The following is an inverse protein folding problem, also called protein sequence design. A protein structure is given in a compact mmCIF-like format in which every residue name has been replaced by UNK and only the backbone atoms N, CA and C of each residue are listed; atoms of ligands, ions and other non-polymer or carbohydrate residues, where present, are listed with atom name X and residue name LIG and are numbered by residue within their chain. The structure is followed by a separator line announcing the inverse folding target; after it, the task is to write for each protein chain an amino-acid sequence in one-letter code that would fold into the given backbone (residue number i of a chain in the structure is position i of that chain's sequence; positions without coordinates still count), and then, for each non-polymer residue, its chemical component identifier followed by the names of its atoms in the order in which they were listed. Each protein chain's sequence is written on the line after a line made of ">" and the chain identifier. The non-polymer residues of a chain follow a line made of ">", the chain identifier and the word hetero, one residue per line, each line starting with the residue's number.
data_IF_307157786464
#
_entry.id   IF_307157786464
#
_cell.length_a   1.000
_cell.length_b   1.000
_cell.length_c   1.000
_cell.angle_alpha   90.00
_cell.angle_beta   90.00
_cell.angle_gamma   90.00
#
_symmetry.space_group_name_H-M   'P 1'
#
loop_
_entity.id
_entity.type
_entity.pdbx_description
1 polymer ?
#
# COMPACT_ATOMS: atom_id res chain seq x y z
N UNK A 1 -23.97 -12.19 -15.29
CA UNK A 1 -22.88 -12.79 -15.79
C UNK A 1 -21.80 -13.79 -15.32
N UNK A 2 -21.60 -15.10 -15.98
CA UNK A 2 -20.65 -15.85 -15.35
C UNK A 2 -19.40 -14.56 -14.87
N UNK A 3 -18.52 -15.26 -13.99
CA UNK A 3 -17.42 -14.20 -13.68
C UNK A 3 -16.67 -15.39 -14.23
N UNK A 4 -16.22 -16.33 -14.71
CA UNK A 4 -15.30 -17.10 -14.87
C UNK A 4 -15.46 -16.37 -16.71
N UNK A 5 -16.29 -16.60 -17.55
CA UNK A 5 -16.27 -16.03 -18.89
C UNK A 5 -15.95 -14.90 -18.92
N UNK A 6 -16.68 -13.70 -18.04
CA UNK A 6 -16.07 -12.62 -18.10
C UNK A 6 -14.29 -12.59 -17.69
N UNK A 7 -13.63 -13.79 -16.80
CA UNK A 7 -12.32 -13.70 -16.71
C UNK A 7 -11.59 -14.06 -17.73
N UNK A 8 -11.99 -14.92 -18.46
CA UNK A 8 -11.82 -15.35 -19.60
C UNK A 8 -11.64 -14.25 -20.75
N UNK A 9 -12.62 -13.67 -20.93
CA UNK A 9 -12.92 -12.80 -21.81
C UNK A 9 -11.43 -11.93 -21.72
N UNK A 10 -11.29 -11.50 -20.81
CA UNK A 10 -10.18 -10.11 -19.97
C UNK A 10 -8.91 -10.87 -20.25
N UNK A 11 -8.42 -11.96 -19.97
CA UNK A 11 -7.06 -12.40 -19.99
C UNK A 11 -6.60 -14.04 -20.44
N UNK A 12 -7.35 -14.61 -21.13
CA UNK A 12 -7.28 -15.90 -21.65
C UNK A 12 -6.74 -15.31 -23.12
N UNK A 13 -5.11 -15.91 -23.82
CA UNK A 13 -4.50 -15.39 -24.57
C UNK A 13 -4.00 -13.95 -24.60
N UNK A 14 -4.29 -12.98 -23.51
CA UNK A 14 -3.98 -12.16 -23.48
C UNK A 14 -2.43 -11.85 -22.62
N UNK A 15 -1.52 -11.50 -23.48
CA UNK A 15 -0.40 -10.88 -23.14
C UNK A 15 0.19 -9.16 -22.73
N UNK A 16 0.43 -9.02 -21.55
CA UNK A 16 0.30 -7.92 -21.26
C UNK A 16 2.21 -7.36 -21.09
N UNK A 17 2.48 -6.25 -21.66
CA UNK A 17 3.77 -5.83 -22.09
C UNK A 17 4.30 -4.71 -20.38
N UNK A 18 3.41 -4.38 -19.40
CA UNK A 18 3.79 -3.71 -18.12
C UNK A 18 2.87 -4.27 -17.71
N UNK A 19 3.13 -4.30 -16.33
CA UNK A 19 2.68 -4.21 -14.71
C UNK A 19 1.22 -3.52 -14.55
N UNK A 20 1.35 -2.44 -15.32
CA UNK A 20 0.59 -1.24 -15.14
C UNK A 20 -1.06 -1.22 -15.99
N UNK A 21 -0.83 -2.13 -17.52
CA UNK A 21 -1.51 -2.29 -18.45
C UNK A 21 -2.37 -3.67 -17.64
N UNK A 22 -1.36 -4.56 -17.24
CA UNK A 22 -2.07 -5.57 -16.39
C UNK A 22 -2.79 -5.32 -15.52
N UNK A 23 -2.33 -4.26 -14.79
CA UNK A 23 -3.33 -4.19 -13.18
C UNK A 23 -4.88 -3.37 -13.31
N UNK A 24 -4.79 -2.27 -14.53
CA UNK A 24 -5.97 -1.76 -15.09
C UNK A 24 -6.88 -2.74 -15.49
N UNK A 25 -6.54 -4.01 -16.35
CA UNK A 25 -7.33 -4.88 -16.72
C UNK A 25 -8.10 -6.01 -15.86
N UNK A 26 -6.63 -6.33 -14.68
CA UNK A 26 -7.91 -6.51 -13.04
C UNK A 26 -8.59 -5.57 -12.36
N UNK A 27 -8.15 -4.44 -12.37
CA UNK A 27 -9.02 -3.39 -11.76
C UNK A 27 -10.24 -3.46 -12.44
N UNK A 28 -10.25 -3.35 -13.65
CA UNK A 28 -11.64 -3.21 -14.48
C UNK A 28 -12.40 -4.33 -13.92
N UNK A 29 -11.76 -5.56 -14.30
CA UNK A 29 -12.57 -7.22 -14.37
C UNK A 29 -13.12 -6.97 -13.00
N UNK A 30 -12.05 -6.46 -11.87
CA UNK A 30 -12.78 -6.96 -10.22
C UNK A 30 -13.95 -5.71 -10.13
N UNK A 31 -13.66 -4.38 -10.93
CA UNK A 31 -15.20 -3.50 -10.64
C UNK A 31 -16.54 -4.09 -11.39
N UNK A 32 -16.28 -4.78 -12.87
CA UNK A 32 -17.49 -5.30 -13.65
C UNK A 32 -18.11 -6.04 -12.95
N UNK A 33 -17.62 -7.04 -12.76
CA UNK A 33 -18.07 -8.30 -11.57
C UNK A 33 -18.10 -8.17 -9.98
N UNK A 34 -17.51 -7.40 -9.96
CA UNK A 34 -17.27 -7.08 -7.76
C UNK A 34 -16.84 -7.87 -7.36
N UNK A 35 -15.84 -8.89 -7.89
CA UNK A 35 -14.99 -9.70 -6.91
C UNK A 35 -13.47 -8.58 -6.86
N UNK A 36 -12.63 -9.36 -5.53
CA UNK A 36 -11.84 -8.53 -4.86
C UNK A 36 -10.70 -9.97 -4.51
N UNK A 37 -9.72 -9.08 -5.62
CA UNK A 37 -8.11 -10.18 -5.35
C UNK A 37 -7.43 -9.45 -4.54
N UNK A 38 -6.78 -10.07 -3.36
CA UNK A 38 -5.75 -9.34 -3.25
C UNK A 38 -4.03 -10.10 -3.60
N UNK A 39 -3.18 -9.34 -3.83
CA UNK A 39 -1.97 -9.48 -4.54
C UNK A 39 -1.59 -10.44 -2.61
N UNK A 40 -0.95 -11.68 -2.92
CA UNK A 40 -0.40 -12.59 -2.16
C UNK A 40 1.03 -12.62 -2.60
N UNK A 41 1.75 -13.68 -2.28
CA UNK A 41 3.31 -13.98 -2.82
C UNK A 41 3.79 -13.56 -3.98
N UNK A 42 4.79 -13.11 -4.22
CA UNK A 42 4.97 -12.25 -5.82
C UNK A 42 6.88 -12.46 -5.52
N UNK A 43 7.23 -12.76 -6.73
CA UNK A 43 8.62 -12.74 -7.13
C UNK A 43 9.23 -11.89 -8.29
N UNK A 44 9.76 -10.61 -7.69
CA UNK A 44 10.17 -9.70 -8.23
C UNK A 44 11.12 -10.13 -9.85
N UNK A 45 10.90 -8.86 -10.54
CA UNK A 45 11.77 -8.78 -11.73
C UNK A 45 12.96 -7.82 -11.55
N UNK A 46 13.89 -8.36 -12.20
CA UNK A 46 15.07 -7.07 -13.50
C UNK A 46 14.32 -6.48 -13.96
N UNK A 47 13.46 -6.78 -14.50
CA UNK A 47 12.59 -5.68 -15.48
C UNK A 47 11.51 -4.83 -14.91
N UNK A 48 11.90 -3.76 -15.02
CA UNK A 48 10.72 -2.55 -14.20
C UNK A 48 9.57 -2.47 -14.73
N UNK A 49 9.38 -2.40 -16.26
CA UNK A 49 7.99 -2.36 -16.52
C UNK A 49 7.19 -3.54 -16.52
N UNK A 50 7.24 -4.40 -16.25
CA UNK A 50 6.88 -5.72 -15.92
C UNK A 50 7.34 -6.05 -14.12
N UNK A 51 8.12 -5.58 -13.60
CA UNK A 51 8.06 -5.30 -12.26
C UNK A 51 8.22 -6.85 -11.47
N UNK A 52 7.19 -7.70 -11.99
CA UNK A 52 7.66 -9.23 -10.95
C UNK A 52 7.97 -10.51 -12.67
N UNK A 53 8.35 -11.38 -11.69
CA UNK A 53 8.31 -12.83 -12.71
C UNK A 53 7.54 -13.36 -12.09
N UNK A 54 6.72 -13.66 -11.22
CA UNK A 54 5.89 -14.19 -11.10
C UNK A 54 4.84 -13.60 -10.17
N UNK A 55 3.23 -13.68 -9.85
CA UNK A 55 2.60 -13.16 -9.18
C UNK A 55 1.70 -13.68 -9.29
N UNK A 56 1.13 -14.49 -7.19
CA UNK A 56 0.13 -14.57 -7.26
C UNK A 56 -1.37 -14.01 -6.32
N UNK A 57 -2.29 -14.20 -6.94
CA UNK A 57 -3.76 -13.55 -6.26
C UNK A 57 -4.50 -14.28 -6.19
N UNK A 58 -5.25 -14.28 -4.75
CA UNK A 58 -6.17 -14.68 -4.22
C UNK A 58 -7.59 -14.00 -3.77
N UNK A 59 -8.78 -14.46 -3.55
CA UNK A 59 -9.61 -13.67 -3.41
C UNK A 59 -9.76 -13.08 -1.73
N UNK A 60 -9.89 -12.07 -1.36
CA UNK A 60 -9.72 -10.72 0.06
C UNK A 60 -10.43 -11.92 0.46
N UNK A 61 -11.18 -12.74 0.95
CA UNK A 61 -11.87 -13.76 1.88
C UNK A 61 -10.90 -15.08 1.65
N UNK A 62 -10.13 -15.43 1.73
CA UNK A 62 -8.99 -16.23 1.42
C UNK A 62 -8.37 -16.55 2.67
N UNK A 63 -8.37 -17.69 4.06
CA UNK A 63 -7.76 -17.68 5.11
C UNK A 63 -6.09 -16.89 5.03
N UNK A 64 -6.44 -16.44 5.71
CA UNK A 64 -5.17 -15.58 6.50
C UNK A 64 -4.40 -16.24 6.71
N UNK A 65 -3.05 -16.22 7.27
CA UNK A 65 -1.94 -16.94 7.88
C UNK A 65 -2.66 -16.37 9.89
N UNK A 66 -2.88 -17.14 10.75
CA UNK A 66 -3.55 -16.69 11.94
C UNK A 66 -2.08 -15.93 12.68
N UNK A 67 -2.59 -14.78 13.42
CA UNK A 67 -1.54 -14.20 14.17
C UNK A 67 -1.29 -15.03 15.42
N UNK A 68 0.08 -15.30 16.06
CA UNK A 68 0.44 -16.02 17.40
C UNK A 68 0.54 -14.50 18.40
N UNK A 69 -0.06 -13.54 18.30
CA UNK A 69 -0.54 -12.45 19.27
C UNK A 69 -1.87 -12.59 19.74
N UNK A 70 -1.71 -12.76 21.09
CA UNK A 70 -3.15 -12.95 22.08
C UNK A 70 -4.38 -12.00 21.66
N UNK A 71 -4.32 -11.00 20.92
CA UNK A 71 -5.30 -10.20 20.47
C UNK A 71 -6.08 -9.24 21.21
N UNK A 72 -5.28 -7.85 21.96
CA UNK A 72 -5.88 -7.05 22.88
C UNK A 72 -7.27 -6.78 21.99
N UNK A 73 -7.28 -6.64 20.34
CA UNK A 73 -8.52 -6.44 20.14
C UNK A 73 -9.49 -7.66 19.31
N UNK A 74 -10.66 -7.91 19.60
CA UNK A 74 -11.43 -9.10 19.30
C UNK A 74 -12.32 -8.75 17.77
N UNK A 75 -11.34 -8.45 16.79
CA UNK A 75 -11.92 -8.43 15.44
C UNK A 75 -12.17 -9.55 15.18
N UNK A 76 -13.66 -10.24 14.54
CA UNK A 76 -14.26 -10.83 14.08
C UNK A 76 -13.20 -11.06 12.48
N UNK A 77 -12.94 -12.04 12.30
CA UNK A 77 -12.23 -12.48 11.07
C UNK A 77 -13.58 -12.61 10.10
N UNK A 78 -13.20 -12.11 8.60
CA UNK A 78 -14.28 -12.18 7.46
C UNK A 78 -13.37 -13.09 6.53
N UNK A 79 -12.87 -13.93 6.81
CA UNK A 79 -12.14 -15.05 5.86
C UNK A 79 -12.87 -16.47 5.80
N UNK A 80 -13.44 -16.59 4.69
CA UNK A 80 -14.54 -17.76 4.53
C UNK A 80 -13.41 -18.70 4.07
N UNK A 81 -12.24 -19.06 3.81
CA UNK A 81 -11.73 -20.03 3.42
C UNK A 81 -11.41 -19.74 2.08
N UNK A 82 -11.75 -19.11 0.90
CA UNK A 82 -11.99 -19.25 -0.56
C UNK A 82 -11.16 -19.46 -0.72
N UNK A 83 -11.11 -20.77 -1.65
CA UNK A 83 -10.29 -21.27 -2.59
C UNK A 83 -10.04 -20.54 -4.18
N UNK A 84 -10.93 -19.48 -4.59
CA UNK A 84 -10.36 -18.64 -5.74
C UNK A 84 -9.31 -17.99 -5.72
N UNK A 85 -8.39 -17.73 -6.80
CA UNK A 85 -6.82 -17.48 -6.77
C UNK A 85 -6.71 -17.83 -8.44
N UNK A 86 -5.52 -16.91 -8.84
CA UNK A 86 -4.71 -17.35 -9.84
C UNK A 86 -3.59 -16.79 -9.83
N UNK A 87 -2.04 -17.48 -10.94
CA UNK A 87 -1.40 -16.70 -11.06
C UNK A 87 -0.98 -16.16 -12.00
N UNK A 88 0.11 -14.90 -12.14
CA UNK A 88 0.75 -14.40 -13.42
C UNK A 88 1.61 -14.54 -13.36
N UNK A 89 2.07 -14.93 -14.18
CA UNK A 89 3.67 -15.27 -14.84
C UNK A 89 4.54 -14.71 -15.50
N UNK A 90 5.60 -14.47 -15.78
CA UNK A 90 6.30 -13.58 -16.96
C UNK A 90 6.98 -14.65 -17.86
N UNK A 91 6.27 -14.14 -19.30
CA UNK A 91 7.23 -15.49 -19.96
C UNK A 91 7.69 -14.41 -21.09
N UNK A 92 8.63 -14.60 -21.41
CA UNK A 92 9.31 -13.76 -22.47
C UNK A 92 9.76 -12.25 -21.97
N UNK A 93 9.30 -11.38 -23.02
CA UNK A 93 8.87 -9.89 -22.60
C UNK A 93 7.57 -9.55 -21.91
N UNK A 94 6.44 -10.59 -21.40
CA UNK A 94 5.50 -10.06 -21.51
C UNK A 94 4.77 -10.80 -19.64
N UNK A 95 3.55 -10.55 -19.21
CA UNK A 95 3.08 -10.73 -18.50
C UNK A 95 2.10 -11.28 -19.05
N UNK A 96 1.42 -12.60 -18.08
CA UNK A 96 0.45 -13.87 -18.71
C UNK A 96 -0.25 -14.23 -17.44
N UNK A 97 -1.72 -14.85 -17.49
CA UNK A 97 -2.15 -15.53 -16.42
C UNK A 97 -1.75 -16.86 -16.72
N UNK A 98 -1.30 -17.78 -16.11
CA UNK A 98 -1.00 -19.35 -16.59
C UNK A 98 -1.71 -20.22 -15.69
N UNK A 99 -2.53 -19.93 -14.82
CA UNK A 99 -3.40 -20.87 -14.46
C UNK A 99 -4.48 -20.16 -13.23
N UNK A 100 -5.96 -20.61 -13.22
CA UNK A 100 -6.70 -20.18 -12.26
C UNK A 100 -7.50 -20.95 -11.90
N UNK A 101 -7.99 -20.77 -10.73
CA UNK A 101 -9.22 -21.30 -9.94
C UNK A 101 -10.02 -19.97 -9.49
N UNK A 102 -11.17 -20.18 -10.32
CA UNK A 102 -12.26 -19.12 -9.78
C UNK A 102 -13.40 -19.57 -8.84
N UNK A 103 -13.57 -20.30 -8.60
CA UNK A 103 -14.85 -20.71 -7.41
C UNK A 103 -15.32 -19.93 -6.50
N UNK A 104 -15.84 -19.36 -5.88
CA UNK A 104 -16.01 -18.71 -4.79
C UNK A 104 -17.13 -19.36 -3.78
N UNK A 105 -17.16 -19.68 -2.66
CA UNK A 105 -17.56 -19.79 -1.62
C UNK A 105 -18.19 -19.08 -0.79
N UNK A 106 -18.65 -18.21 -1.35
CA UNK A 106 -19.17 -16.83 -0.63
C UNK A 106 -20.02 -16.25 -1.66
N UNK A 107 -20.79 -15.66 -1.25
CA UNK A 107 -21.53 -14.09 -2.35
C UNK A 107 -20.56 -13.12 -2.95
N UNK A 108 -20.77 -13.43 -4.33
CA UNK A 108 -20.20 -12.47 -4.47
C UNK A 108 -21.41 -10.96 -4.89
N UNK A 109 -21.45 -9.75 -4.38
CA UNK A 109 -22.06 -9.08 -4.66
C UNK A 109 -21.57 -7.54 -4.66
N UNK A 110 -22.10 -6.33 -5.56
CA UNK A 110 -21.72 -5.18 -5.92
C UNK A 110 -21.67 -4.31 -4.39
N UNK A 111 -22.54 -4.51 -3.77
CA UNK A 111 -22.35 -3.99 -2.48
C UNK A 111 -21.01 -4.50 -1.23
N UNK A 112 -20.54 -5.65 -1.50
CA UNK A 112 -19.79 -6.11 -0.94
C UNK A 112 -18.73 -6.04 -1.23
N UNK A 113 -18.20 -5.93 -2.97
CA UNK A 113 -17.41 -5.15 -3.49
C UNK A 113 -17.29 -4.06 -3.34
N UNK A 114 -18.37 -2.46 -3.24
CA UNK A 114 -18.14 -1.14 -3.25
C UNK A 114 -17.84 -0.50 -1.14
N UNK A 115 -18.27 -1.64 -0.46
CA UNK A 115 -18.11 -1.57 0.55
C UNK A 115 -16.89 -2.34 1.36
N UNK A 116 -16.22 -2.58 0.50
CA UNK A 116 -14.90 -2.83 0.92
C UNK A 116 -13.51 -2.26 0.85
N UNK A 117 -12.98 -1.89 2.64
CA UNK A 117 -12.11 -1.05 2.63
C UNK A 117 -10.83 -0.55 1.74
N UNK A 118 -10.68 -1.38 0.97
CA UNK A 118 -9.93 -1.08 -0.15
C UNK A 118 -10.17 -0.41 -1.36
N UNK A 119 -11.57 -0.44 -1.60
CA UNK A 119 -12.40 0.23 -2.56
C UNK A 119 -12.91 1.65 -2.48
N UNK A 120 -13.33 1.63 -1.06
CA UNK A 120 -13.56 2.86 -0.11
C UNK A 120 -12.50 3.81 0.56
N UNK A 121 -11.16 3.81 -0.33
CA UNK A 121 -10.46 4.66 0.06
C UNK A 121 -10.53 5.78 -1.10
N UNK A 122 -10.38 6.85 -0.61
CA UNK A 122 -9.94 7.89 -1.84
C UNK A 122 -8.66 7.75 -2.19
N UNK A 123 -8.38 8.16 -3.06
CA UNK A 123 -7.07 8.21 -3.63
C UNK A 123 -6.35 9.53 -3.34
N UNK A 124 -5.20 10.10 -3.35
CA UNK A 124 -4.34 11.08 -3.27
C UNK A 124 -4.62 12.15 -4.10
N UNK A 125 -5.20 12.26 -5.43
CA UNK A 125 -6.01 13.46 -6.09
C UNK A 125 -6.90 13.51 -5.44
N UNK A 126 -7.91 12.59 -4.74
CA UNK A 126 -9.55 12.74 -4.69
C UNK A 126 -9.80 13.33 -3.14
N UNK A 127 -8.08 13.02 -2.51
CA UNK A 127 -8.12 13.43 -1.34
C UNK A 127 -7.62 14.78 -1.20
N UNK A 128 -6.43 15.20 -2.00
CA UNK A 128 -6.51 16.58 -2.45
C UNK A 128 -7.56 17.70 -3.08
N UNK A 129 -8.33 17.02 -3.79
CA UNK A 129 -9.70 17.85 -4.76
C UNK A 129 -10.62 17.68 -3.33
N UNK A 130 -11.11 16.65 -2.65
CA UNK A 130 -12.25 17.07 -1.71
C UNK A 130 -11.47 17.84 -0.27
N UNK A 131 -10.17 17.88 -0.16
CA UNK A 131 -9.66 18.64 0.85
C UNK A 131 -10.61 19.25 1.82
N UNK A 132 -10.92 20.61 1.32
CA UNK A 132 -11.43 21.55 2.00
C UNK A 132 -12.99 20.99 2.55
N UNK A 133 -13.43 19.85 2.03
CA UNK A 133 -14.68 19.57 2.99
C UNK A 133 -14.92 18.77 4.09
N UNK A 134 -13.27 18.12 3.93
CA UNK A 134 -13.16 17.25 5.54
C UNK A 134 -12.39 18.33 6.15
N UNK A 135 -11.91 19.78 6.29
CA UNK A 135 -11.16 20.43 7.01
C UNK A 135 -11.98 21.89 7.49
N UNK A 136 -13.05 22.16 6.76
CA UNK A 136 -14.12 22.69 7.10
C UNK A 136 -15.48 22.24 8.14
N UNK A 137 -15.23 21.15 8.50
CA UNK A 137 -16.17 19.99 9.26
C UNK A 137 -17.51 20.16 8.80
N UNK A 138 -17.42 20.39 7.02
CA UNK A 138 -18.81 19.56 6.27
C UNK A 138 -19.60 18.96 7.22
N UNK A 139 -21.10 18.64 6.83
CA UNK A 139 -21.88 17.16 7.59
C UNK A 139 -21.44 16.67 7.16
N UNK A 140 -21.44 15.30 7.68
CA UNK A 140 -20.86 14.02 7.38
C UNK A 140 -21.66 13.34 6.10
N UNK A 141 -22.69 13.61 6.29
CA UNK A 141 -23.81 13.28 4.97
C UNK A 141 -23.83 14.16 3.58
N UNK A 142 -23.19 14.78 3.83
CA UNK A 142 -22.91 15.78 2.47
C UNK A 142 -21.91 15.41 2.13
N UNK A 143 -20.95 14.96 3.13
CA UNK A 143 -18.93 14.58 2.63
C UNK A 143 -19.63 13.08 1.64
N UNK A 144 -20.54 12.80 2.12
CA UNK A 144 -20.80 11.24 1.73
C UNK A 144 -21.41 11.01 0.16
N UNK A 145 -22.04 12.09 0.67
CA UNK A 145 -23.08 12.55 -0.66
C UNK A 145 -21.89 12.38 -1.92
N UNK A 146 -21.70 13.91 -1.14
CA UNK A 146 -20.15 14.65 -2.65
C UNK A 146 -19.40 13.41 -3.25
N UNK A 147 -18.81 12.17 -2.35
CA UNK A 147 -18.05 11.28 -2.85
C UNK A 147 -18.47 10.37 -3.15
N UNK A 148 -19.91 9.71 -2.85
CA UNK A 148 -20.73 8.97 -3.98
C UNK A 148 -20.98 9.57 -5.47
N UNK A 149 -21.01 10.87 -5.05
CA UNK A 149 -21.73 10.94 -6.82
C UNK A 149 -20.36 11.80 -7.52
N UNK A 150 -19.29 12.28 -7.26
CA UNK A 150 -17.93 12.47 -7.79
C UNK A 150 -17.11 11.85 -7.72
N UNK A 151 -16.88 10.59 -6.90
CA UNK A 151 -16.38 9.25 -7.29
C UNK A 151 -16.41 8.25 -7.24
N UNK A 152 -18.11 7.96 -7.13
CA UNK A 152 -18.44 6.93 -7.19
C UNK A 152 -18.32 5.75 -6.05
N UNK A 153 -18.07 6.09 -4.87
CA UNK A 153 -17.28 5.96 -3.47
C UNK A 153 -18.44 5.46 -2.35
N UNK A 154 -18.26 4.55 -2.02
CA UNK A 154 -19.12 4.47 -0.77
C UNK A 154 -18.36 4.52 0.57
N UNK A 155 -18.25 5.94 1.12
CA UNK A 155 -17.31 6.00 2.98
C UNK A 155 -18.23 5.83 3.85
N UNK A 156 -18.11 5.55 4.92
CA UNK A 156 -18.49 5.21 6.28
C UNK A 156 -17.85 6.65 7.00
N UNK A 157 -19.19 7.04 8.02
CA UNK A 157 -18.81 7.79 8.92
C UNK A 157 -17.25 7.67 9.76
N UNK A 158 -16.85 6.36 10.04
CA UNK A 158 -15.13 6.27 10.76
C UNK A 158 -14.73 6.38 9.71
N UNK A 159 -14.40 6.71 8.08
CA UNK A 159 -13.77 6.89 7.67
C UNK A 159 -13.69 8.29 7.10
N UNK A 160 -14.75 9.18 7.11
CA UNK A 160 -14.67 10.51 7.09
C UNK A 160 -13.58 10.80 8.60
N UNK A 161 -13.77 10.40 10.13
CA UNK A 161 -13.32 10.80 11.10
C UNK A 161 -12.09 10.45 11.29
N UNK A 162 -11.24 9.18 10.61
CA UNK A 162 -10.01 8.88 10.15
C UNK A 162 -9.55 9.82 9.69
N UNK A 163 -9.69 10.13 8.38
CA UNK A 163 -9.11 11.64 7.38
C UNK A 163 -9.46 12.57 8.31
N UNK A 164 -10.28 13.46 8.68
CA UNK A 164 -10.46 14.06 9.48
C UNK A 164 -9.14 14.70 10.63
N UNK A 165 -9.19 13.54 11.26
CA UNK A 165 -8.06 13.26 12.49
C UNK A 165 -6.96 13.00 11.95
N UNK A 166 -6.59 12.15 10.67
CA UNK A 166 -5.06 12.61 10.04
C UNK A 166 -4.84 13.74 9.61
N UNK A 167 -5.60 14.82 9.15
CA UNK A 167 -5.71 16.05 8.60
C UNK A 167 -5.15 16.92 10.21
N UNK A 168 -5.83 17.32 11.05
CA UNK A 168 -5.31 17.60 11.82
C UNK A 168 -4.50 17.30 12.72
N UNK A 169 -3.95 15.47 12.75
CA UNK A 169 -2.55 15.41 13.41
C UNK A 169 -1.46 15.57 12.64
N UNK A 170 -1.61 16.25 11.23
CA UNK A 170 -0.63 17.04 10.11
C UNK A 170 -0.35 18.46 10.48
N UNK A 171 -2.15 19.24 10.74
CA UNK A 171 -1.61 20.33 11.06
C UNK A 171 -0.57 20.34 12.16
N UNK A 172 -0.80 20.03 13.05
CA UNK A 172 -0.63 19.68 14.64
C UNK A 172 0.68 19.26 13.82
N UNK A 173 1.47 19.07 13.63
CA UNK A 173 3.07 18.87 13.42
C UNK A 173 3.89 19.69 12.81
N UNK A 174 2.81 20.22 11.43
CA UNK A 174 3.81 21.75 10.86
C UNK A 174 3.61 22.73 11.04
N UNK A 175 2.89 22.72 12.80
CA UNK A 175 3.16 24.23 13.54
C UNK A 175 4.65 24.22 14.47
N UNK A 176 4.85 23.39 14.59
CA UNK A 176 6.33 23.11 15.40
C UNK A 176 7.44 23.90 15.03
N UNK A 177 7.70 25.62 14.91
CA UNK A 177 8.90 26.54 14.58
C UNK A 177 9.58 26.37 15.76
N UNK A 178 11.08 26.44 15.56
CA UNK A 178 12.22 26.13 16.87
C UNK A 178 11.69 28.08 17.95
N UNK A 179 11.48 27.75 18.79
CA UNK A 179 11.37 29.49 19.46
C UNK A 179 12.84 30.02 19.29
N UNK A 180 13.27 30.75 18.50
CA UNK A 180 14.65 31.75 18.84
C UNK A 180 14.10 32.75 19.81
N UNK A 181 14.49 32.48 20.70
CA UNK A 181 14.77 32.94 22.15
C UNK A 181 15.22 34.12 22.33
N UNK A 182 14.50 35.68 21.82
CA UNK A 182 14.67 37.12 21.91
C UNK A 182 16.17 37.31 23.09
N UNK A 183 16.81 38.03 22.69
CA UNK A 183 18.24 38.31 23.65
C UNK A 183 17.63 39.31 24.51
N UNK A 184 18.40 39.37 25.73
CA UNK A 184 18.85 39.90 26.68
C UNK A 184 20.45 41.32 27.05
N UNK A 185 20.25 42.19 26.96
CA UNK A 185 21.73 42.60 26.93
C UNK A 185 22.30 42.37 28.39
N UNK A 186 23.28 42.24 28.42
CA UNK A 186 23.97 42.24 29.40
C UNK A 186 25.87 42.89 28.49
N UNK A 187 26.51 43.95 28.85
CA UNK A 187 27.76 44.46 28.95
C UNK A 187 28.76 43.69 28.87
N UNK A 188 29.99 43.90 28.49
CA UNK A 188 30.92 42.35 28.67
C UNK A 188 31.92 43.35 29.36
N UNK A 189 33.03 42.42 29.88
CA UNK A 189 34.42 42.15 30.40
C UNK A 189 35.22 41.11 29.89
N UNK A 190 36.12 41.90 29.25
CA UNK A 190 38.09 41.46 29.35
C UNK A 190 37.72 39.93 29.27
N UNK A 191 38.51 39.41 28.22
CA UNK A 191 39.26 38.35 27.53
C UNK A 191 40.78 39.28 27.68
N UNK A 192 41.80 38.27 28.32
CA UNK A 192 43.44 38.31 27.36
C UNK A 192 43.44 36.66 26.17
N UNK A 193 43.75 37.07 25.36
CA UNK A 193 45.42 37.25 24.95
C UNK A 193 46.11 36.34 25.66
N UNK A 194 46.95 35.84 25.30
CA UNK A 194 47.41 35.42 23.78
C UNK A 194 47.27 33.69 23.06
N UNK A 195 47.86 33.55 22.12
CA UNK A 195 47.89 33.58 20.31
C UNK A 195 48.57 32.95 19.65
N UNK A 196 47.76 32.87 18.62
CA UNK A 196 49.24 31.99 17.40
C UNK A 196 48.41 31.70 15.84
N UNK A 197 49.26 32.74 15.51
CA UNK A 197 48.81 32.53 13.59
C UNK A 197 49.31 31.06 12.81
N UNK A 198 49.00 30.75 12.21
CA UNK A 198 49.19 30.94 10.60
C UNK A 198 48.55 30.36 9.66
N UNK A 199 48.30 30.75 8.61
CA UNK A 199 48.02 29.42 7.15
C UNK A 199 47.20 28.84 6.59
N UNK A 200 46.09 29.80 5.75
CA UNK A 200 45.70 29.10 4.74
C UNK A 200 46.30 28.05 3.97
N UNK A 201 46.19 27.20 3.06
CA UNK A 201 44.65 27.45 2.11
C UNK A 201 44.03 26.19 1.88
N UNK A 202 42.54 25.67 1.36
CA UNK A 202 42.43 24.80 -0.02
C UNK A 202 43.19 23.76 -0.95
N UNK A 203 43.02 23.15 -1.41
CA UNK A 203 41.21 21.87 -1.05
C UNK A 203 41.87 20.54 -2.30
N UNK A 204 40.66 20.10 -1.88
CA UNK A 204 40.80 18.84 -2.94
C UNK A 204 40.46 17.52 -2.66
N UNK A 205 39.84 16.47 -3.42
CA UNK A 205 39.66 14.84 -4.08
C UNK A 205 40.47 13.53 -3.48
N UNK A 206 39.10 12.82 -3.62
CA UNK A 206 39.60 11.39 -3.95
C UNK A 206 40.20 10.29 -3.12
N UNK A 207 39.22 9.45 -2.92
CA UNK A 207 39.12 8.15 -2.46
C UNK A 207 40.00 7.43 -2.25
N UNK A 208 39.96 6.79 -0.30
CA UNK A 208 40.52 5.28 -0.14
C UNK A 208 38.97 4.25 0.05
N UNK A 209 39.49 3.14 -0.61
CA UNK A 209 39.01 2.21 -0.34
C UNK A 209 38.87 1.31 0.93
N UNK A 210 38.02 0.52 1.36
CA UNK A 210 38.14 -0.85 2.42
C UNK A 210 37.07 -0.60 3.64
N UNK A 211 36.82 -1.60 3.96
CA UNK A 211 36.74 -2.86 3.92
C UNK A 211 35.28 -3.77 4.39
N UNK A 212 35.39 -5.04 4.07
CA UNK A 212 34.74 -6.11 3.88
C UNK A 212 33.88 -5.96 5.62
N UNK A 213 32.41 -6.75 6.35
CA UNK A 213 32.60 -7.61 7.71
C UNK A 213 31.67 -8.17 7.05
N UNK A 214 32.05 -9.09 7.09
CA UNK A 214 30.80 -10.67 6.99
C UNK A 214 30.68 -10.87 7.85
N UNK A 215 28.93 -10.75 8.11
CA UNK A 215 28.22 -11.31 9.40
C UNK A 215 27.72 -12.96 9.05
N UNK A 216 28.01 -14.12 9.05
CA UNK A 216 26.87 -15.04 8.38
C UNK A 216 26.07 -15.73 9.80
N UNK A 217 25.18 -16.55 9.27
CA UNK A 217 24.18 -16.86 10.31
C UNK A 217 22.44 -16.53 10.29
N UNK A 218 22.01 -16.58 8.85
CA UNK A 218 20.24 -17.13 9.70
C UNK A 218 19.69 -18.22 8.63
N UNK A 219 19.46 -19.15 9.28
CA UNK A 219 18.66 -20.06 8.83
C UNK A 219 17.29 -20.25 7.18
N UNK A 220 17.78 -21.22 6.62
CA UNK A 220 17.03 -21.40 5.08
C UNK A 220 15.84 -21.88 6.13
N UNK A 221 14.99 -21.37 6.29
CA UNK A 221 13.34 -21.55 6.19
C UNK A 221 12.57 -22.55 5.67
N UNK A 222 12.60 -23.77 5.47
CA UNK A 222 11.74 -24.56 4.51
C UNK A 222 10.12 -24.00 4.73
N UNK A 223 9.93 -24.12 2.95
CA UNK A 223 8.12 -23.90 3.03
C UNK A 223 7.90 -24.83 3.82
N UNK A 224 6.90 -24.76 5.09
CA UNK A 224 5.87 -25.89 5.36
C UNK A 224 4.39 -25.79 5.08
N UNK A 225 4.59 -26.96 4.08
CA UNK A 225 3.42 -27.55 3.64
C UNK A 225 2.31 -27.36 4.90
N UNK A 226 1.22 -26.82 4.56
CA UNK A 226 0.31 -27.32 5.48
C UNK A 226 -0.61 -28.74 5.01
N UNK A 227 -0.17 -30.08 5.57
CA UNK A 227 -0.64 -31.12 5.92
C UNK A 227 -2.34 -30.58 6.68
N UNK A 228 -3.27 -30.09 6.03
CA UNK A 228 -4.63 -30.57 7.34
C UNK A 228 -5.59 -29.85 5.81
N UNK A 229 -5.95 -30.92 4.55
CA UNK A 229 -6.40 -30.69 3.91
C UNK A 229 -7.33 -31.86 3.14
N UNK A 230 -7.76 -32.86 4.42
CA UNK A 230 -8.85 -33.55 4.37
C UNK A 230 -9.68 -33.36 5.16
N UNK A 231 -10.78 -33.82 4.66
CA UNK A 231 -12.67 -33.36 5.32
C UNK A 231 -13.10 -32.32 5.12
#
# INVERSE_FOLDING_TARGET
>A
MDYIEAFKAAFENREFHTFMEFQECLDKYMNDVGVIYARGTSKKSNNWLLKYQKIFYRCIKYKRRKSESKGIRRARSQDVCCKSRFHVVKRNACLVVSSFDLEHNHPISRLAFESHPMNRRLTVSELIDSRNLFEYNAPTADIKRYVADVYGKLITTTDVQNIRHKLKSAASKNSHIPHTSTGSLKTPLARPVCDYDDSSPIPASQSIFCKSHTRSGRTLRRPTICKDCDH
#
